data_IF_860506073400
#
_entry.id   IF_860506073400
#
_cell.length_a   1.000
_cell.length_b   1.000
_cell.length_c   1.000
_cell.angle_alpha   90.00
_cell.angle_beta   90.00
_cell.angle_gamma   90.00
#
_symmetry.space_group_name_H-M   'P 1'
#
loop_
_entity.id
_entity.type
_entity.pdbx_description
1 polymer ?
#
# COMPACT_ATOMS: atom_id res chain seq x y z
N UNK A 1 -17.12 -18.45 26.72
CA UNK A 1 -16.74 -16.92 26.57
C UNK A 1 -15.71 -17.12 24.95
N UNK A 2 -16.22 -16.45 23.93
CA UNK A 2 -15.71 -16.98 22.83
C UNK A 2 -14.58 -16.29 22.69
N UNK A 3 -13.53 -17.33 22.14
CA UNK A 3 -12.51 -16.94 21.98
C UNK A 3 -12.41 -16.42 19.99
N UNK A 4 -12.87 -14.83 20.38
CA UNK A 4 -12.91 -13.79 18.86
C UNK A 4 -11.52 -13.60 18.88
N UNK A 5 -11.07 -14.03 17.28
CA UNK A 5 -9.91 -13.82 16.55
C UNK A 5 -10.06 -12.12 16.70
N UNK A 6 -9.07 -11.33 17.83
CA UNK A 6 -9.16 -9.69 17.76
C UNK A 6 -8.05 -9.38 16.73
N UNK A 7 -8.40 -8.56 15.23
CA UNK A 7 -7.78 -8.24 14.39
C UNK A 7 -7.62 -6.81 14.34
N UNK A 8 -7.88 -6.18 15.43
CA UNK A 8 -7.81 -4.85 16.11
C UNK A 8 -6.44 -4.39 16.92
N UNK A 9 -6.56 -5.69 17.68
CA UNK A 9 -5.07 -5.84 18.51
C UNK A 9 -4.30 -6.69 17.82
N UNK A 10 -4.34 -7.55 17.27
CA UNK A 10 -3.36 -7.85 16.18
C UNK A 10 -2.92 -6.81 15.03
N UNK A 11 -3.93 -6.30 14.17
CA UNK A 11 -3.03 -4.77 13.38
C UNK A 11 -2.46 -4.09 14.34
N UNK A 12 -2.59 -3.94 15.36
CA UNK A 12 -1.93 -2.52 16.39
C UNK A 12 -0.65 -3.39 16.73
N UNK A 13 -0.26 -4.27 16.98
CA UNK A 13 0.83 -5.21 17.11
C UNK A 13 2.07 -5.01 15.92
N UNK A 14 1.17 -5.57 14.78
CA UNK A 14 2.09 -5.48 13.87
C UNK A 14 2.37 -3.82 13.36
N UNK A 15 1.03 -3.06 13.20
CA UNK A 15 2.24 -1.46 12.79
C UNK A 15 2.87 -1.44 14.10
N UNK A 16 2.77 -1.41 15.04
CA UNK A 16 3.79 -1.57 16.20
C UNK A 16 5.28 -1.81 15.59
N UNK A 17 5.13 -3.13 15.28
CA UNK A 17 6.55 -3.81 15.37
C UNK A 17 6.92 -3.78 14.09
N UNK A 18 6.55 -3.30 12.80
CA UNK A 18 6.89 -2.82 11.38
C UNK A 18 6.85 -1.30 11.39
N UNK A 19 6.47 -0.52 12.40
CA UNK A 19 6.99 1.01 12.86
C UNK A 19 8.72 1.42 13.69
N UNK A 20 8.84 0.03 14.59
CA UNK A 20 9.98 -0.36 15.00
C UNK A 20 11.07 -0.56 13.62
N UNK A 21 10.59 -1.12 12.97
CA UNK A 21 11.73 -2.05 12.25
C UNK A 21 12.11 -1.90 10.82
N UNK A 22 11.33 -0.77 10.28
CA UNK A 22 11.32 -0.59 9.24
C UNK A 22 12.16 0.10 8.55
N UNK A 23 12.77 -0.29 7.16
CA UNK A 23 13.60 -0.39 6.50
C UNK A 23 13.38 0.57 5.14
N UNK A 24 14.51 1.70 4.82
CA UNK A 24 14.26 2.55 3.77
C UNK A 24 12.98 3.39 3.91
N UNK A 25 12.78 4.56 2.53
CA UNK A 25 11.65 4.68 2.92
C UNK A 25 10.39 4.17 1.41
N UNK A 26 9.53 3.56 1.75
CA UNK A 26 8.09 3.15 1.36
C UNK A 26 7.58 4.41 0.81
N UNK A 27 6.82 4.77 0.17
CA UNK A 27 5.83 5.40 -0.12
C UNK A 27 4.69 5.43 -1.12
N UNK A 28 3.08 5.47 -1.49
CA UNK A 28 2.32 5.21 -1.63
C UNK A 28 1.75 6.61 -2.22
N UNK A 29 2.08 6.34 -4.01
CA UNK A 29 1.94 8.00 -4.68
C UNK A 29 0.24 7.18 -4.96
N UNK A 30 -0.97 8.09 -4.64
CA UNK A 30 -2.39 7.63 -4.96
C UNK A 30 -2.49 8.88 -6.14
N UNK A 31 -3.32 9.00 -6.87
CA UNK A 31 -3.90 10.37 -7.83
C UNK A 31 -5.73 10.28 -7.42
N UNK A 32 -6.45 11.08 -7.43
CA UNK A 32 -8.00 10.66 -7.17
C UNK A 32 -8.35 11.86 -8.28
N UNK A 33 -9.12 11.61 -8.94
CA UNK A 33 -10.14 12.49 -9.69
C UNK A 33 -11.46 12.91 -8.75
N UNK A 34 -11.84 14.34 -9.29
CA UNK A 34 -12.96 14.69 -8.78
C UNK A 34 -13.92 13.89 -9.01
N UNK A 35 -15.01 13.83 -8.78
CA UNK A 35 -16.18 12.89 -9.05
C UNK A 35 -17.00 13.83 -10.05
N UNK A 36 -17.52 12.95 -10.90
CA UNK A 36 -18.48 13.81 -11.80
C UNK A 36 -19.28 14.37 -11.62
N UNK A 37 -19.96 16.00 -11.65
CA UNK A 37 -21.16 16.59 -11.34
C UNK A 37 -22.39 15.73 -12.18
N UNK A 38 -23.22 15.64 -11.56
CA UNK A 38 -24.66 14.72 -11.63
C UNK A 38 -25.06 15.54 -13.47
N UNK A 39 -25.15 16.78 -13.29
CA UNK A 39 -25.35 18.21 -13.89
C UNK A 39 -24.63 18.33 -15.24
N UNK A 40 -23.17 17.35 -15.40
CA UNK A 40 -22.39 17.52 -16.20
C UNK A 40 -22.88 16.98 -17.45
N UNK A 41 -22.33 17.62 -19.12
CA UNK A 41 -22.83 16.98 -20.21
C UNK A 41 -21.76 15.18 -20.27
N UNK A 42 -23.26 14.62 -20.94
CA UNK A 42 -22.42 13.50 -21.08
C UNK A 42 -21.87 13.32 -22.95
N UNK A 43 -22.02 14.23 -23.42
CA UNK A 43 -21.20 14.18 -24.26
C UNK A 43 -19.53 15.00 -24.19
N UNK A 44 -19.37 15.18 -23.04
CA UNK A 44 -18.07 16.24 -22.84
C UNK A 44 -17.64 15.15 -22.04
N UNK A 45 -16.14 14.94 -22.50
CA UNK A 45 -15.17 14.84 -21.23
C UNK A 45 -14.98 15.43 -19.66
N UNK A 46 -15.03 14.58 -19.06
CA UNK A 46 -14.63 15.07 -17.70
C UNK A 46 -13.22 14.85 -17.06
N UNK A 47 -13.06 16.58 -17.35
CA UNK A 47 -11.10 16.22 -16.85
C UNK A 47 -11.50 17.16 -15.51
N UNK A 48 -11.73 16.50 -14.69
CA UNK A 48 -11.79 17.20 -13.22
C UNK A 48 -11.11 17.00 -12.71
N UNK A 49 -10.62 18.16 -11.71
CA UNK A 49 -9.10 18.10 -10.79
C UNK A 49 -8.64 16.85 -10.35
N UNK A 50 -7.33 16.64 -10.54
CA UNK A 50 -6.68 15.75 -10.00
C UNK A 50 -5.85 16.16 -8.47
N UNK A 51 -5.99 14.91 -7.85
CA UNK A 51 -5.17 15.08 -6.17
C UNK A 51 -4.36 14.35 -6.22
N UNK A 52 -3.31 14.68 -6.26
CA UNK A 52 -1.87 13.53 -5.66
C UNK A 52 -2.02 13.76 -4.74
N UNK A 53 -2.20 12.47 -3.77
CA UNK A 53 -1.38 11.71 -2.49
C UNK A 53 -0.47 11.48 -2.15
N UNK A 54 1.06 11.55 -1.35
CA UNK A 54 2.06 10.98 -1.10
C UNK A 54 1.93 10.32 0.28
N UNK A 55 1.66 8.80 0.52
CA UNK A 55 1.20 8.00 1.68
C UNK A 55 2.89 7.28 2.10
N UNK A 56 3.28 7.49 3.38
CA UNK A 56 4.59 7.09 4.05
C UNK A 56 3.55 5.85 4.44
N UNK A 57 4.51 4.44 4.18
CA UNK A 57 4.30 3.03 4.57
C UNK A 57 5.36 2.84 5.47
N UNK A 58 5.15 2.27 6.59
CA UNK A 58 5.96 1.17 7.40
C UNK A 58 6.35 0.03 7.09
N UNK A 59 7.09 -0.22 6.49
CA UNK A 59 7.21 -1.31 5.66
C UNK A 59 9.05 -1.91 5.55
N UNK A 60 8.94 -3.00 5.61
CA UNK A 60 10.39 -4.11 5.39
C UNK A 60 10.70 -4.78 4.07
N UNK A 61 11.79 -4.28 3.52
CA UNK A 61 11.76 -4.76 2.38
C UNK A 61 12.92 -5.81 2.25
N UNK A 62 12.53 -6.93 1.63
CA UNK A 62 13.63 -8.29 1.70
C UNK A 62 14.13 -9.05 -0.01
N UNK A 63 14.68 -9.63 -0.24
CA UNK A 63 14.88 -10.75 -1.47
C UNK A 63 13.43 -11.62 -1.48
N UNK A 64 13.30 -11.94 -2.45
CA UNK A 64 11.66 -12.92 -2.71
C UNK A 64 12.11 -14.53 -1.78
N UNK A 65 11.11 -14.82 -1.28
CA UNK A 65 11.71 -16.14 -0.49
C UNK A 65 12.15 -17.57 -1.98
N UNK A 66 12.73 -17.94 -1.70
CA UNK A 66 13.10 -18.98 -3.22
C UNK A 66 11.44 -20.26 -3.00
N UNK A 67 10.89 -20.41 -1.88
CA UNK A 67 9.79 -21.04 -2.14
C UNK A 67 8.56 -20.38 -3.16
N UNK A 68 8.76 -19.18 -3.35
CA UNK A 68 7.72 -18.34 -4.43
C UNK A 68 8.27 -17.98 -5.15
N UNK A 69 9.47 -18.37 -5.29
CA UNK A 69 9.96 -18.50 -7.40
C UNK A 69 9.71 -19.69 -7.88
N UNK A 70 8.58 -19.34 -8.97
CA UNK A 70 8.04 -19.95 -9.51
C UNK A 70 8.82 -20.20 -11.04
N UNK A 71 9.65 -19.44 -11.10
CA UNK A 71 10.29 -19.39 -12.42
C UNK A 71 9.96 -18.32 -13.67
N UNK A 72 8.39 -18.42 -13.39
CA UNK A 72 7.60 -17.38 -14.49
C UNK A 72 7.00 -16.13 -14.11
N UNK A 73 5.99 -16.22 -13.61
CA UNK A 73 5.58 -15.13 -12.37
C UNK A 73 6.22 -14.43 -11.82
N UNK A 74 6.91 -15.13 -10.57
CA UNK A 74 7.89 -14.54 -9.45
C UNK A 74 9.46 -15.31 -9.82
N UNK A 75 10.23 -14.61 -10.17
CA UNK A 75 11.32 -14.20 -10.58
C UNK A 75 12.56 -14.32 -9.03
N UNK A 76 13.76 -14.84 -9.12
CA UNK A 76 14.61 -15.19 -8.02
C UNK A 76 15.00 -13.26 -7.89
N UNK A 77 15.20 -12.22 -8.48
CA UNK A 77 15.10 -10.69 -8.42
C UNK A 77 14.38 -9.70 -8.03
N UNK A 78 13.05 -10.31 -8.09
CA UNK A 78 11.99 -9.90 -7.45
C UNK A 78 12.23 -10.10 -5.79
N UNK A 79 10.96 -8.40 -5.26
CA UNK A 79 11.78 -8.34 -4.13
C UNK A 79 10.44 -8.81 -3.01
N UNK A 80 10.57 -9.11 -2.02
CA UNK A 80 9.19 -9.39 -1.07
C UNK A 80 9.32 -8.29 0.35
N UNK A 81 7.72 -7.56 -0.34
CA UNK A 81 7.11 -6.15 1.10
C UNK A 81 6.65 -6.59 1.91
N UNK A 82 6.67 -6.28 3.32
CA UNK A 82 6.04 -6.59 3.99
C UNK A 82 5.93 -5.31 4.73
N UNK A 83 4.28 -4.33 4.66
CA UNK A 83 3.99 -3.14 5.25
C UNK A 83 2.73 -3.83 6.12
N UNK A 84 2.46 -2.62 6.98
CA UNK A 84 1.98 -1.91 7.62
C UNK A 84 0.27 -2.52 7.25
N UNK A 85 -0.95 -2.31 7.78
CA UNK A 85 -2.21 -1.81 7.36
C UNK A 85 -2.36 -0.31 7.64
N UNK A 86 -1.86 0.40 8.10
CA UNK A 86 -1.81 2.29 8.35
C UNK A 86 -0.64 2.68 7.57
N UNK A 87 -0.77 3.25 6.73
CA UNK A 87 0.00 4.35 6.00
C UNK A 87 -0.42 6.11 7.23
N UNK A 88 0.52 7.06 6.25
CA UNK A 88 0.70 8.32 7.31
C UNK A 88 0.54 9.47 6.03
N UNK A 89 -0.70 10.10 5.66
CA UNK A 89 -0.51 10.76 4.73
C UNK A 89 0.46 11.74 4.73
N UNK A 90 1.50 12.55 4.51
CA UNK A 90 2.77 13.27 4.03
C UNK A 90 2.52 14.63 3.60
N UNK A 91 1.86 14.05 2.62
CA UNK A 91 2.04 15.07 1.47
C UNK A 91 0.54 14.96 0.02
N UNK A 92 0.21 16.53 -0.33
CA UNK A 92 -1.19 16.59 -0.95
C UNK A 92 -0.33 17.75 -2.12
N UNK A 93 -0.48 16.81 -3.13
CA UNK A 93 -0.34 18.25 -4.41
C UNK A 93 1.24 18.65 -4.24
N UNK A 94 1.77 18.02 -3.89
CA UNK A 94 3.47 18.88 -3.58
C UNK A 94 3.74 19.53 -2.30
N UNK A 95 2.65 19.74 -1.71
CA UNK A 95 2.31 20.48 -0.59
C UNK A 95 2.58 19.65 0.92
N UNK A 96 3.45 19.11 1.72
CA UNK A 96 3.90 18.79 3.20
C UNK A 96 2.39 18.90 3.80
N UNK A 97 1.35 18.44 4.72
CA UNK A 97 0.53 17.89 5.14
C UNK A 97 0.77 17.51 6.75
N UNK A 98 -0.31 18.14 7.92
CA UNK A 98 -0.39 17.68 8.59
C UNK A 98 -0.47 16.21 9.30
N UNK A 99 0.52 14.79 9.67
CA UNK A 99 0.82 13.84 9.07
C UNK A 99 -0.76 13.36 9.72
N UNK A 100 -1.32 12.17 8.97
CA UNK A 100 -2.55 11.95 9.21
C UNK A 100 -2.86 10.19 9.32
N UNK A 101 -2.97 9.25 10.05
CA UNK A 101 -2.90 7.78 9.77
C UNK A 101 -4.38 7.45 8.93
N UNK A 102 -4.27 6.73 7.38
CA UNK A 102 -5.16 6.05 7.16
C UNK A 102 -5.06 4.27 6.81
N UNK A 103 -5.86 3.88 6.59
CA UNK A 103 -5.78 2.52 6.54
C UNK A 103 -5.09 2.09 4.85
N UNK A 104 -4.22 1.57 4.93
CA UNK A 104 -3.49 0.66 3.60
C UNK A 104 -4.54 -0.41 3.17
N UNK A 105 -4.88 0.57 1.73
CA UNK A 105 -5.95 -0.41 0.78
C UNK A 105 -4.96 -0.59 -0.92
N UNK A 106 -4.15 -1.84 -1.17
CA UNK A 106 -3.55 -1.47 -2.01
C UNK A 106 -5.21 -1.96 -3.31
N UNK A 107 -5.24 -0.45 -3.95
CA UNK A 107 -6.52 -0.30 -5.17
C UNK A 107 -5.31 -0.54 -6.32
N UNK A 108 -5.35 -1.16 -6.94
CA UNK A 108 -4.90 -1.50 -8.53
C UNK A 108 -4.21 0.24 -9.38
N UNK A 109 -4.80 1.47 -8.62
CA UNK A 109 -4.21 2.61 -9.20
C UNK A 109 -3.21 3.32 -8.22
N UNK A 110 -2.76 2.74 -7.16
CA UNK A 110 -1.42 2.84 -6.64
C UNK A 110 -0.42 3.00 -6.67
N UNK A 111 0.55 3.78 -7.61
CA UNK A 111 2.05 3.44 -7.06
C UNK A 111 2.93 3.23 -6.15
N UNK A 112 3.75 2.08 -5.89
CA UNK A 112 4.21 2.13 -4.66
C UNK A 112 5.86 2.39 -5.36
N UNK A 113 6.44 2.99 -4.30
CA UNK A 113 7.67 3.68 -4.49
C UNK A 113 8.56 3.10 -3.45
N UNK A 114 9.56 2.56 -3.33
CA UNK A 114 10.99 1.86 -2.60
C UNK A 114 11.93 2.59 -2.55
N UNK A 115 12.40 3.78 -2.05
CA UNK A 115 13.49 4.45 -1.85
C UNK A 115 14.16 5.27 -3.21
N UNK A 116 12.91 5.50 -3.65
CA UNK A 116 12.46 6.44 -4.78
C UNK A 116 12.48 5.56 -6.57
N UNK A 117 12.17 4.52 -6.21
CA UNK A 117 12.03 3.59 -7.25
C UNK A 117 10.80 3.01 -7.33
N UNK A 118 10.17 2.88 -8.08
CA UNK A 118 8.61 2.79 -8.68
C UNK A 118 8.46 1.18 -8.85
N UNK A 119 8.04 0.60 -8.04
CA UNK A 119 7.93 -0.49 -8.21
C UNK A 119 6.30 -1.30 -8.42
N UNK A 120 6.35 -2.37 -9.09
CA UNK A 120 4.43 -2.72 -9.42
C UNK A 120 4.40 -3.67 -8.09
N UNK A 121 3.25 -4.20 -8.03
CA UNK A 121 3.02 -5.65 -7.07
C UNK A 121 2.68 -6.75 -8.67
N UNK A 122 3.23 -7.80 -8.15
CA UNK A 122 3.48 -9.22 -9.10
C UNK A 122 2.13 -9.44 -7.85
N UNK A 123 2.44 -10.26 -6.76
CA UNK A 123 1.50 -10.86 -6.14
C UNK A 123 1.11 -10.24 -5.19
N UNK A 124 -0.20 -10.98 -4.59
CA UNK A 124 -0.68 -10.27 -3.22
C UNK A 124 -0.44 -11.94 -2.20
N UNK A 125 0.14 -11.38 -0.71
CA UNK A 125 0.13 -12.54 0.09
C UNK A 125 -0.10 -12.01 1.29
N UNK A 126 -0.96 -11.62 1.54
CA UNK A 126 -1.91 -10.61 3.03
C UNK A 126 -1.72 -11.16 3.63
N UNK A 127 -1.68 -11.14 4.83
CA UNK A 127 -2.19 -12.23 6.05
C UNK A 127 -2.87 -10.78 7.14
N UNK A 128 -3.73 -11.93 7.58
CA UNK A 128 -4.55 -13.38 6.80
C UNK A 128 -4.89 -13.06 5.52
N UNK A 129 -4.98 -14.01 4.89
CA UNK A 129 -4.89 -14.01 3.46
C UNK A 129 -7.12 -14.08 3.09
N UNK A 130 -7.93 -14.22 4.24
CA UNK A 130 -9.40 -14.02 4.60
C UNK A 130 -9.84 -12.79 6.03
N UNK A 131 -10.29 -12.01 5.71
CA UNK A 131 -11.02 -11.57 6.82
C UNK A 131 -10.28 -10.05 6.33
N UNK A 132 -9.94 -9.50 8.29
CA UNK A 132 -9.74 -8.12 7.93
C UNK A 132 -7.64 -8.46 7.92
N UNK A 133 -6.87 -7.91 6.66
CA UNK A 133 -5.46 -7.50 6.79
C UNK A 133 -4.99 -7.66 8.12
N UNK A 134 -4.15 -7.57 8.35
CA UNK A 134 -3.03 -7.40 10.09
C UNK A 134 -2.14 -6.78 9.27
N UNK A 135 -1.45 -7.59 8.24
CA UNK A 135 -0.42 -6.98 7.62
C UNK A 135 -0.14 -7.38 6.08
N UNK A 136 0.07 -6.57 5.27
CA UNK A 136 -0.10 -6.68 3.50
C UNK A 136 1.90 -7.36 3.32
N UNK A 137 1.25 -8.47 2.55
CA UNK A 137 2.77 -9.17 2.07
C UNK A 137 2.55 -9.31 0.85
N UNK A 138 3.46 -8.44 -0.15
CA UNK A 138 3.42 -8.53 -1.93
C UNK A 138 5.07 -8.93 -2.21
N UNK A 139 4.76 -9.48 -3.54
CA UNK A 139 5.57 -10.13 -4.12
C UNK A 139 5.61 -8.31 -5.36
N UNK A 140 6.94 -7.64 -5.37
CA UNK A 140 7.39 -6.17 -5.92
C UNK A 140 8.17 -6.53 -6.91
N UNK A 141 7.96 -5.39 -8.22
CA UNK A 141 9.19 -6.23 -9.32
C UNK A 141 9.34 -4.31 -9.77
N UNK A 142 10.46 -3.99 -9.95
CA UNK A 142 10.74 -2.66 -10.24
C UNK A 142 10.69 -2.79 -12.00
#
# INVERSE_FOLDING_TARGET
MSDRFDYARMQATATRLLGRFKQGRVTVIRTTQAEKPDDWPTWQPWEGETTTNVYELDAVVKGVSAKLVDGDAVVATDLELTCSHKMVLVEVDGVAVTPAPVAFDATLLDTLNIDGRPVTIVRDLTVPAAGMPVAHRYVVRA
#
